data_IF_106119823241
#
_entry.id   IF_106119823241
#
_cell.length_a   1.000
_cell.length_b   1.000
_cell.length_c   1.000
_cell.angle_alpha   90.00
_cell.angle_beta   90.00
_cell.angle_gamma   90.00
#
_symmetry.space_group_name_H-M   'P 1'
#
loop_
_entity.id
_entity.type
_entity.pdbx_description
1 polymer ?
#
# COMPACT_ATOMS: atom_id res chain seq x y z
N UNK A 1 -34.08 22.28 0.06
CA UNK A 1 -33.34 21.62 1.39
C UNK A 1 -32.74 20.13 0.69
N UNK A 2 -31.59 19.72 0.77
CA UNK A 2 -30.99 18.93 0.74
C UNK A 2 -30.62 18.42 1.97
N UNK A 3 -31.42 17.18 2.61
CA UNK A 3 -31.11 16.58 4.13
C UNK A 3 -29.73 15.37 3.96
N UNK A 4 -29.00 15.54 3.20
CA UNK A 4 -27.79 14.66 3.24
C UNK A 4 -26.93 14.13 4.87
N UNK A 5 -27.28 13.49 5.13
CA UNK A 5 -26.37 12.58 6.75
C UNK A 5 -24.66 12.23 6.20
N UNK A 6 -23.90 12.94 6.51
CA UNK A 6 -22.60 12.72 6.53
C UNK A 6 -22.10 11.48 6.96
N UNK A 7 -22.60 10.25 6.41
CA UNK A 7 -21.66 9.11 6.97
C UNK A 7 -20.64 8.37 6.59
N UNK A 8 -19.11 8.58 7.15
CA UNK A 8 -18.36 8.33 7.02
C UNK A 8 -18.39 6.79 6.71
N UNK A 9 -17.87 6.38 5.69
CA UNK A 9 -17.73 5.37 4.95
C UNK A 9 -16.87 3.89 5.45
N UNK A 10 -15.52 4.63 5.58
CA UNK A 10 -14.44 3.95 5.84
C UNK A 10 -13.57 4.25 7.32
N UNK A 11 -14.10 3.55 7.81
CA UNK A 11 -12.90 4.39 9.25
C UNK A 11 -11.79 3.40 9.09
N UNK A 12 -11.15 2.89 8.28
CA UNK A 12 -9.57 2.07 8.01
C UNK A 12 -8.69 3.41 7.74
N UNK A 13 -8.36 4.00 9.03
CA UNK A 13 -6.93 5.02 8.85
C UNK A 13 -6.20 4.13 9.01
N UNK A 14 -4.88 4.65 8.56
CA UNK A 14 -3.48 4.21 8.83
C UNK A 14 -3.35 3.28 9.68
N UNK A 15 -3.36 2.09 10.33
CA UNK A 15 -2.96 1.40 11.30
C UNK A 15 -1.56 1.30 11.76
N UNK A 16 -0.59 2.23 11.22
CA UNK A 16 0.59 1.84 11.17
C UNK A 16 1.59 2.04 10.16
N UNK A 17 2.83 3.32 10.27
CA UNK A 17 3.66 3.43 9.47
C UNK A 17 5.37 2.48 10.06
N UNK A 18 6.22 2.41 9.10
CA UNK A 18 7.01 1.53 9.50
C UNK A 18 8.10 2.32 8.44
N UNK A 19 9.50 2.35 8.83
CA UNK A 19 10.37 2.41 7.67
C UNK A 19 11.30 0.85 7.43
N UNK A 20 11.83 0.65 6.24
CA UNK A 20 12.37 -0.80 6.18
C UNK A 20 14.05 -0.34 5.60
N UNK A 21 15.01 -1.60 6.06
CA UNK A 21 16.55 -1.28 5.13
C UNK A 21 15.45 -2.49 3.97
N UNK A 22 16.15 -1.91 2.63
CA UNK A 22 15.90 -3.18 1.53
C UNK A 22 15.76 -4.74 2.35
N UNK A 23 16.51 -5.16 2.74
CA UNK A 23 16.95 -6.40 2.84
C UNK A 23 15.76 -6.90 4.32
N UNK A 24 14.87 -6.06 4.93
CA UNK A 24 14.04 -6.11 6.05
C UNK A 24 12.63 -5.89 5.04
N UNK A 25 12.57 -6.10 3.68
CA UNK A 25 11.66 -5.63 3.82
C UNK A 25 10.30 -7.41 3.80
N UNK A 26 9.43 -7.28 4.21
CA UNK A 26 8.48 -8.36 4.40
C UNK A 26 7.60 -9.22 3.21
N UNK A 27 8.60 -9.02 2.43
CA UNK A 27 8.48 -10.16 0.75
C UNK A 27 7.85 -11.29 1.01
N UNK A 28 6.94 -11.85 0.59
CA UNK A 28 6.16 -12.95 0.56
C UNK A 28 5.51 -13.02 1.46
N UNK A 29 4.85 -11.79 2.26
CA UNK A 29 3.56 -11.76 3.20
C UNK A 29 3.12 -10.27 2.59
N UNK A 30 3.21 -9.37 1.58
CA UNK A 30 2.49 -8.07 1.09
C UNK A 30 0.97 -8.62 0.57
N UNK A 31 0.26 -7.53 0.71
CA UNK A 31 -1.15 -7.99 -0.02
C UNK A 31 -0.69 -7.63 -1.35
N UNK A 32 -1.75 -8.37 -2.52
CA UNK A 32 -1.40 -8.17 -3.88
C UNK A 32 -0.70 -8.69 -4.30
N UNK A 33 0.37 -7.81 -5.22
CA UNK A 33 1.44 -7.97 -6.11
C UNK A 33 2.49 -7.45 -5.94
N UNK A 34 2.27 -6.51 -4.43
CA UNK A 34 3.21 -5.45 -4.35
C UNK A 34 4.22 -5.74 -4.09
N UNK A 35 4.62 -7.42 -3.65
CA UNK A 35 5.99 -8.01 -3.83
C UNK A 35 6.49 -7.81 -5.03
N UNK A 36 5.84 -8.45 -5.99
CA UNK A 36 6.79 -7.81 -7.73
C UNK A 36 6.79 -6.67 -7.68
N UNK A 37 6.25 -5.70 -7.59
CA UNK A 37 5.87 -4.46 -7.86
C UNK A 37 7.31 -3.58 -7.44
N UNK A 38 7.21 -4.10 -5.78
CA UNK A 38 8.96 -3.81 -5.01
C UNK A 38 10.09 -4.53 -5.65
N UNK A 39 9.75 -5.63 -5.98
CA UNK A 39 11.45 -6.23 -6.71
C UNK A 39 11.51 -5.91 -7.46
N UNK A 40 10.23 -5.13 -8.60
CA UNK A 40 10.52 -4.66 -10.27
C UNK A 40 11.18 -2.97 -9.74
N UNK A 41 10.68 -2.32 -8.83
CA UNK A 41 11.36 -1.22 -8.44
C UNK A 41 12.94 -0.89 -8.23
N UNK A 42 13.26 -2.24 -7.28
CA UNK A 42 14.74 -2.11 -6.78
C UNK A 42 15.60 -3.03 -7.37
N UNK A 43 14.82 -3.93 -8.57
CA UNK A 43 16.15 -4.06 -9.63
C UNK A 43 15.75 -2.96 -10.95
N UNK A 44 14.95 -1.86 -10.68
CA UNK A 44 15.12 -0.65 -11.97
C UNK A 44 14.22 -1.14 -13.07
N UNK A 45 13.29 -2.23 -12.84
CA UNK A 45 12.60 -3.09 -14.33
C UNK A 45 11.12 -2.30 -13.98
N UNK A 46 10.90 -1.16 -13.14
CA UNK A 46 9.59 -0.59 -13.11
C UNK A 46 8.91 -0.33 -14.64
N UNK A 47 7.77 -1.21 -15.04
CA UNK A 47 7.54 -0.75 -16.40
C UNK A 47 5.79 0.12 -15.77
N UNK A 48 5.72 1.31 -16.39
CA UNK A 48 4.13 2.02 -16.24
C UNK A 48 3.53 1.00 -16.53
N UNK A 49 2.40 0.90 -15.30
CA UNK A 49 1.32 -0.48 -15.64
C UNK A 49 0.28 0.24 -16.35
#
# INVERSE_FOLDING_TARGET
>A
EVKGEFSIKDPLEVMGVKAFLPDDLPLGNLCHDHDRQLNDYLQGLTVLA
#
